data_IF_221116058442
#
_entry.id   IF_221116058442
#
_cell.length_a   1.000
_cell.length_b   1.000
_cell.length_c   1.000
_cell.angle_alpha   90.00
_cell.angle_beta   90.00
_cell.angle_gamma   90.00
#
_symmetry.space_group_name_H-M   'P 1'
#
loop_
_entity.id
_entity.type
_entity.pdbx_description
1 polymer ?
#
# COMPACT_ATOMS: atom_id res chain seq x y z
N UNK A 1 12.02 -2.67 -10.68
CA UNK A 1 10.58 -2.69 -10.86
C UNK A 1 10.08 -4.12 -10.47
N UNK A 2 10.77 -4.91 -11.78
CA UNK A 2 9.72 -6.42 -11.63
C UNK A 2 10.50 -7.14 -10.41
N UNK A 3 11.34 -7.28 -10.20
CA UNK A 3 12.27 -8.02 -9.10
C UNK A 3 11.57 -7.65 -7.73
N UNK A 4 11.60 -6.57 -7.72
CA UNK A 4 10.68 -5.88 -6.39
C UNK A 4 9.23 -5.85 -6.23
N UNK A 5 8.45 -6.32 -7.53
CA UNK A 5 7.00 -6.87 -7.43
C UNK A 5 7.41 -8.03 -6.79
N UNK A 6 7.94 -8.99 -7.93
CA UNK A 6 8.12 -10.66 -7.17
C UNK A 6 8.55 -10.57 -5.98
N UNK A 7 9.42 -10.14 -4.91
CA UNK A 7 9.35 -10.02 -3.88
C UNK A 7 8.47 -9.63 -3.04
N UNK A 8 7.34 -8.22 -3.71
CA UNK A 8 6.57 -8.59 -2.63
C UNK A 8 5.04 -9.32 -2.93
N UNK A 9 5.17 -10.16 -4.30
CA UNK A 9 4.81 -11.70 -4.07
C UNK A 9 4.75 -12.59 -3.37
N UNK A 10 6.28 -12.77 -3.35
CA UNK A 10 6.94 -13.49 -2.26
C UNK A 10 6.44 -13.24 -1.07
N UNK A 11 6.48 -12.34 -0.31
CA UNK A 11 6.48 -11.66 0.60
C UNK A 11 4.64 -12.02 1.47
N UNK A 12 4.13 -11.62 0.27
CA UNK A 12 2.85 -11.85 0.28
C UNK A 12 2.03 -13.41 0.51
N UNK A 13 3.32 -14.47 0.55
CA UNK A 13 2.82 -15.55 0.83
C UNK A 13 2.82 -16.06 2.06
N UNK A 14 2.19 -16.15 3.31
CA UNK A 14 2.26 -16.86 4.35
C UNK A 14 3.61 -18.09 4.83
N UNK A 15 3.68 -18.93 3.46
CA UNK A 15 4.74 -19.72 3.63
C UNK A 15 5.93 -18.92 3.92
N UNK A 16 6.39 -17.56 3.38
CA UNK A 16 7.78 -16.65 3.15
C UNK A 16 7.50 -16.40 4.01
N UNK A 17 7.05 -16.33 5.51
CA UNK A 17 7.18 -15.15 6.49
C UNK A 17 8.84 -15.26 7.17
N UNK A 18 8.88 -16.93 7.56
CA UNK A 18 9.72 -17.36 8.59
C UNK A 18 10.94 -17.09 8.05
N UNK A 19 11.11 -17.28 6.54
CA UNK A 19 12.43 -16.93 6.11
C UNK A 19 12.34 -15.87 5.49
N UNK A 20 11.32 -14.45 5.74
CA UNK A 20 11.00 -13.48 5.41
C UNK A 20 12.07 -12.39 6.71
N UNK A 21 11.79 -12.95 7.93
CA UNK A 21 11.99 -12.51 9.28
C UNK A 21 13.18 -12.69 9.41
N UNK A 22 13.67 -13.68 9.17
CA UNK A 22 15.46 -14.70 9.18
C UNK A 22 16.29 -13.45 8.40
N UNK A 23 15.48 -13.27 7.15
CA UNK A 23 16.21 -12.27 6.62
C UNK A 23 16.65 -11.00 6.63
N UNK A 24 15.55 -10.66 7.32
CA UNK A 24 15.45 -9.17 7.61
C UNK A 24 16.38 -9.21 9.45
N UNK A 25 16.47 -9.66 10.06
CA UNK A 25 16.66 -10.21 11.43
C UNK A 25 18.26 -9.66 11.32
N UNK A 26 19.21 -10.05 10.33
CA UNK A 26 20.32 -10.04 10.48
C UNK A 26 21.19 -8.76 10.75
N UNK A 27 22.17 -8.66 11.39
CA UNK A 27 23.14 -7.36 11.73
C UNK A 27 23.21 -6.30 10.71
N UNK A 28 23.23 -7.13 9.33
CA UNK A 28 22.94 -6.08 8.09
C UNK A 28 22.02 -5.30 7.33
N UNK A 29 20.72 -6.12 8.35
CA UNK A 29 19.53 -5.16 7.80
C UNK A 29 19.11 -4.51 9.33
N UNK A 30 17.96 -5.10 10.38
CA UNK A 30 16.97 -4.49 10.93
C UNK A 30 17.80 -4.79 12.25
N UNK A 31 18.85 -5.59 12.63
CA UNK A 31 19.64 -6.03 13.89
C UNK A 31 19.00 -6.35 14.80
N UNK A 32 17.24 -6.89 14.66
CA UNK A 32 16.28 -6.86 15.55
C UNK A 32 15.74 -8.73 15.75
N UNK A 33 15.52 -9.14 16.65
CA UNK A 33 15.02 -10.69 16.96
C UNK A 33 14.22 -11.05 16.04
N UNK A 34 13.95 -11.91 15.41
CA UNK A 34 13.00 -12.78 14.23
C UNK A 34 11.54 -12.43 14.57
N UNK A 35 11.52 -12.87 16.13
CA UNK A 35 9.91 -13.08 16.66
C UNK A 35 9.55 -11.76 16.87
N UNK A 36 10.36 -10.44 16.60
CA UNK A 36 9.83 -8.95 16.63
C UNK A 36 9.42 -8.78 15.07
N UNK A 37 9.82 -9.20 14.12
CA UNK A 37 9.25 -9.15 12.70
C UNK A 37 8.01 -9.63 12.38
N UNK A 38 8.63 -11.05 12.79
CA UNK A 38 7.03 -12.04 12.70
C UNK A 38 6.35 -11.57 13.36
N UNK A 39 5.83 -11.08 14.52
CA UNK A 39 4.66 -10.10 14.68
C UNK A 39 3.91 -9.49 13.52
N UNK A 40 4.93 -8.47 13.09
CA UNK A 40 4.20 -7.34 12.34
C UNK A 40 3.52 -8.29 11.05
N UNK A 41 4.63 -9.62 10.16
CA UNK A 41 4.23 -9.56 9.57
C UNK A 41 3.17 -10.87 9.12
N UNK A 42 2.82 -11.75 10.50
CA UNK A 42 2.08 -12.05 10.81
C UNK A 42 0.09 -11.41 11.18
N UNK A 43 0.77 -10.29 11.50
CA UNK A 43 -0.28 -9.21 12.36
C UNK A 43 -0.69 -9.57 13.94
N UNK A 44 0.15 -10.61 14.51
CA UNK A 44 -0.25 -10.35 16.16
C UNK A 44 0.50 -9.41 16.68
N UNK A 45 0.05 -8.61 17.32
CA UNK A 45 0.74 -6.98 17.27
C UNK A 45 0.66 -7.23 18.86
N UNK A 46 1.56 -6.92 19.49
CA UNK A 46 1.40 -6.17 21.34
C UNK A 46 0.97 -4.88 21.67
N UNK A 47 -0.02 -4.37 21.65
CA UNK A 47 -0.45 -3.26 21.45
C UNK A 47 -0.62 -2.30 23.13
N UNK A 48 -0.10 -2.63 24.25
CA UNK A 48 0.24 -2.60 25.14
C UNK A 48 1.11 -2.60 26.37
N UNK A 49 1.59 -1.94 27.19
CA UNK A 49 2.41 -1.93 27.62
C UNK A 49 2.05 -3.33 28.60
N UNK A 50 1.29 -3.66 28.99
CA UNK A 50 0.84 -4.93 29.72
C UNK A 50 0.70 -6.38 29.10
N UNK A 51 0.93 -6.16 27.99
CA UNK A 51 1.50 -7.13 27.01
C UNK A 51 0.23 -7.83 26.49
N UNK A 52 -0.91 -6.51 26.23
CA UNK A 52 -1.97 -7.14 25.65
C UNK A 52 -1.77 -7.34 24.15
N UNK A 53 -2.59 -8.72 23.47
CA UNK A 53 -2.12 -8.93 22.21
C UNK A 53 -3.45 -9.03 21.15
N UNK A 54 -3.28 -8.50 20.06
CA UNK A 54 -4.38 -8.07 19.29
C UNK A 54 -4.10 -9.22 17.24
N UNK A 55 -4.68 -9.99 17.06
CA UNK A 55 -4.77 -9.96 16.03
C UNK A 55 -5.11 -8.86 14.85
N UNK A 56 -4.43 -7.92 13.58
CA UNK A 56 -4.86 -6.79 12.74
C UNK A 56 -4.65 -7.76 11.54
N UNK A 57 -6.19 -8.33 10.92
CA UNK A 57 -5.79 -9.08 9.25
C UNK A 57 -5.23 -7.60 8.55
N UNK A 58 -4.27 -8.01 7.79
CA UNK A 58 -3.96 -7.40 6.57
C UNK A 58 -3.34 -5.93 7.74
N UNK A 59 -2.67 -6.40 8.33
CA UNK A 59 -1.87 -5.07 8.69
C UNK A 59 -0.49 -4.96 8.11
N UNK A 60 0.28 -5.53 7.18
CA UNK A 60 1.12 -5.81 6.08
C UNK A 60 0.20 -6.96 4.65
N UNK A 61 0.33 -5.38 3.75
CA UNK A 61 0.07 -6.16 2.31
C UNK A 61 1.16 -5.86 1.49
N UNK A 62 1.97 -7.16 0.75
CA UNK A 62 3.13 -6.34 0.00
C UNK A 62 2.27 -6.80 -2.16
N UNK A 63 1.32 -7.19 -1.79
CA UNK A 63 0.85 -7.91 -3.60
C UNK A 63 -0.74 -7.80 -3.93
N UNK A 64 -1.27 -8.20 -2.52
CA UNK A 64 -2.89 -8.41 -2.86
C UNK A 64 -3.74 -7.13 -2.93
N UNK A 65 -4.57 -6.78 -3.79
CA UNK A 65 -5.35 -5.44 -3.90
C UNK A 65 -4.77 -4.67 -4.30
N UNK A 66 -4.22 -4.58 -5.00
CA UNK A 66 -3.53 -4.01 -6.10
C UNK A 66 -2.49 -2.87 -5.49
N UNK A 67 -2.10 -3.60 -3.72
CA UNK A 67 -1.07 -2.73 -2.34
C UNK A 67 0.06 -2.03 -2.94
N UNK A 68 0.66 -2.54 -4.10
CA UNK A 68 2.27 -1.83 -4.42
C UNK A 68 1.93 -0.96 -6.06
N UNK A 69 0.20 -0.92 -6.23
CA UNK A 69 0.52 0.07 -7.29
C UNK A 69 0.23 1.52 -7.01
N UNK A 70 0.91 2.80 -7.91
CA UNK A 70 1.60 3.81 -7.20
C UNK A 70 -0.01 4.22 -7.48
N UNK A 71 -1.06 4.03 -7.21
CA UNK A 71 -2.00 5.70 -7.21
C UNK A 71 -1.73 6.95 -7.37
N UNK A 72 -2.13 7.97 -8.08
CA UNK A 72 -1.81 8.68 -8.31
C UNK A 72 -3.07 9.40 -7.25
N UNK A 73 -4.06 9.18 -6.94
CA UNK A 73 -5.02 9.25 -5.95
C UNK A 73 -4.13 9.80 -4.39
N UNK A 74 -3.74 8.82 -4.33
CA UNK A 74 -2.89 8.22 -2.93
C UNK A 74 -1.90 9.98 -3.10
N UNK A 75 -1.04 9.91 -4.03
CA UNK A 75 -0.30 10.94 -4.32
C UNK A 75 -1.22 12.31 -3.67
N UNK A 76 -1.98 12.63 -4.41
CA UNK A 76 -2.79 14.05 -4.17
C UNK A 76 -3.14 13.85 -2.37
N UNK A 77 -3.38 12.91 -1.98
CA UNK A 77 -3.94 13.15 -0.54
C UNK A 77 -3.12 13.11 0.40
N UNK A 78 -1.70 12.29 -0.09
CA UNK A 78 -0.83 12.61 1.09
C UNK A 78 -0.04 14.18 1.00
N UNK A 79 -0.06 14.53 -0.39
CA UNK A 79 0.27 16.42 -0.50
C UNK A 79 -0.90 17.38 0.01
N UNK A 80 -2.33 16.92 -0.12
CA UNK A 80 -3.14 17.36 0.60
C UNK A 80 -2.97 17.44 2.20
N UNK A 81 -2.66 16.45 2.82
CA UNK A 81 -2.00 16.12 4.34
C UNK A 81 -0.92 17.09 4.40
N UNK A 82 0.25 17.30 3.73
CA UNK A 82 1.45 18.11 4.12
C UNK A 82 1.05 19.51 3.91
N UNK A 83 0.26 19.73 2.91
CA UNK A 83 -0.08 21.08 2.93
C UNK A 83 -0.50 21.59 3.67
N UNK A 84 -1.85 21.30 4.43
CA UNK A 84 -2.76 21.53 5.80
C UNK A 84 -1.24 21.37 6.98
N UNK A 85 -0.72 20.33 7.14
CA UNK A 85 0.29 20.56 8.22
C UNK A 85 1.05 21.39 7.81
N UNK A 86 1.83 22.03 6.65
CA UNK A 86 2.56 23.01 6.60
C UNK A 86 2.44 24.19 6.30
N UNK A 87 1.26 24.88 6.28
CA UNK A 87 0.11 26.05 6.11
C UNK A 87 0.92 26.48 4.71
N UNK A 88 1.04 25.56 3.75
CA UNK A 88 1.41 25.50 2.56
C UNK A 88 0.28 25.88 1.37
N UNK A 89 0.34 26.78 0.38
CA UNK A 89 -0.99 26.97 -0.70
C UNK A 89 -0.76 25.24 -1.62
N UNK A 90 -1.45 24.63 -1.62
CA UNK A 90 -1.46 23.65 -3.34
C UNK A 90 -1.81 23.94 -4.29
N UNK A 91 -2.39 25.13 -4.35
CA UNK A 91 -2.32 25.74 -6.03
C UNK A 91 -1.45 26.20 -6.12
N UNK A 92 -0.34 26.76 -5.81
CA UNK A 92 0.29 27.54 -5.93
C UNK A 92 1.60 26.49 -6.04
N UNK A 93 1.55 24.83 -5.93
CA UNK A 93 2.66 24.64 -6.09
C UNK A 93 2.53 23.41 -7.44
N UNK A 94 4.58 23.69 -7.96
CA UNK A 94 4.17 23.91 -9.21
C UNK A 94 4.28 22.35 -9.61
N UNK A 95 3.37 22.10 -10.66
CA UNK A 95 3.08 20.82 -11.68
C UNK A 95 2.40 19.65 -11.14
N UNK A 96 2.25 18.76 -11.70
CA UNK A 96 1.62 17.43 -11.15
C UNK A 96 2.21 16.77 -10.60
N UNK A 97 1.69 17.36 -9.25
CA UNK A 97 2.02 16.46 -7.99
C UNK A 97 1.52 15.00 -8.05
N UNK A 98 0.63 14.57 -8.31
CA UNK A 98 0.28 13.18 -8.49
C UNK A 98 1.51 12.57 -10.04
N UNK A 99 2.21 12.90 -10.12
CA UNK A 99 3.02 12.18 -11.25
C UNK A 99 4.25 12.05 -10.62
N UNK A 100 4.04 12.27 -9.50
CA UNK A 100 5.37 11.64 -8.57
C UNK A 100 4.79 10.10 -8.02
N UNK A 101 3.85 9.35 -8.76
CA UNK A 101 3.07 8.45 -8.26
C UNK A 101 3.37 7.80 -9.92
N UNK A 102 4.41 7.56 -10.17
CA UNK A 102 4.54 6.40 -11.50
C UNK A 102 3.83 5.80 -12.07
N UNK A 103 2.65 5.32 -12.21
CA UNK A 103 1.38 4.41 -12.42
C UNK A 103 1.77 4.06 -14.00
N UNK A 104 2.63 5.11 -14.55
CA UNK A 104 2.72 4.70 -16.28
C UNK A 104 4.16 3.95 -16.10
N UNK A 105 5.00 4.16 -15.29
CA UNK A 105 6.27 3.00 -15.68
C UNK A 105 6.12 2.26 -14.97
N UNK A 106 4.82 1.94 -13.70
CA UNK A 106 4.51 0.92 -13.61
C UNK A 106 3.93 -0.49 -14.26
N UNK A 107 2.52 0.21 -15.21
CA UNK A 107 2.68 -0.32 -16.27
C UNK A 107 3.04 -0.86 -17.11
N UNK A 108 4.15 0.15 -18.06
CA UNK A 108 5.03 0.23 -18.58
C UNK A 108 6.06 -1.10 -18.21
N UNK A 109 6.13 -1.31 -16.88
CA UNK A 109 7.17 -2.69 -16.52
C UNK A 109 7.15 -3.80 -16.13
N UNK A 110 5.75 -3.61 -15.84
CA UNK A 110 5.07 -5.16 -15.61
C UNK A 110 3.90 -5.33 -16.84
N UNK A 111 3.86 -4.84 -17.86
CA UNK A 111 3.56 -5.45 -19.24
C UNK A 111 3.70 -6.41 -18.55
N UNK A 112 2.77 -7.52 -19.86
CA UNK A 112 3.15 -9.05 -20.14
C UNK A 112 3.43 -9.85 -19.11
N UNK A 113 3.49 -9.34 -17.90
CA UNK A 113 3.67 -10.10 -16.58
C UNK A 113 2.21 -10.78 -16.04
N UNK A 114 2.16 -12.15 -15.37
CA UNK A 114 1.04 -12.32 -14.73
C UNK A 114 -0.06 -11.58 -13.82
N UNK A 115 0.30 -10.15 -13.62
CA UNK A 115 -0.19 -9.45 -12.83
C UNK A 115 -1.07 -8.34 -13.36
N UNK A 116 -2.49 -8.07 -13.29
CA UNK A 116 -3.34 -7.92 -13.30
C UNK A 116 -3.34 -6.57 -12.70
N UNK A 117 -3.55 -5.66 -13.77
CA UNK A 117 -3.27 -4.16 -13.60
C UNK A 117 -4.23 -3.31 -13.32
N UNK A 118 -4.95 -2.62 -12.26
CA UNK A 118 -5.59 -1.37 -12.71
C UNK A 118 -5.86 -0.66 -13.94
N UNK A 119 -7.68 -0.38 -14.36
CA UNK A 119 -7.33 0.42 -15.65
C UNK A 119 -7.23 1.80 -15.30
N UNK A 120 -7.43 2.28 -14.22
CA UNK A 120 -7.80 3.76 -13.68
C UNK A 120 -6.49 3.64 -12.72
N UNK A 121 -5.92 4.52 -12.96
CA UNK A 121 -4.76 5.08 -11.90
C UNK A 121 -5.11 6.43 -10.46
N UNK A 122 -6.74 6.60 -10.67
CA UNK A 122 -6.98 7.35 -9.04
C UNK A 122 -8.05 6.77 -8.89
N UNK A 123 -8.69 6.46 -7.76
CA UNK A 123 -9.97 6.08 -6.97
C UNK A 123 -10.44 7.00 -5.77
N UNK A 124 -11.48 7.22 -5.65
CA UNK A 124 -11.72 7.43 -4.32
C UNK A 124 -11.45 6.66 -3.35
N UNK A 125 -10.59 7.56 -2.53
CA UNK A 125 -9.82 6.70 -0.97
C UNK A 125 -10.64 6.52 0.17
N UNK A 126 -10.66 5.67 0.91
CA UNK A 126 -11.66 5.59 1.95
C UNK A 126 -12.82 5.26 1.86
N UNK A 127 -13.07 4.94 0.85
CA UNK A 127 -14.64 4.66 0.22
C UNK A 127 -14.64 2.80 -0.09
N UNK A 128 -13.41 2.35 -0.18
CA UNK A 128 -13.89 0.82 0.04
C UNK A 128 -14.13 0.02 1.23
N UNK A 129 -15.70 -0.31 1.16
CA UNK A 129 -15.51 -0.91 2.71
C UNK A 129 -15.46 -2.48 2.86
N UNK A 130 -15.16 -3.31 1.55
CA UNK A 130 -15.79 -4.49 1.11
C UNK A 130 -14.48 -4.73 -0.19
N UNK A 131 -13.92 -6.21 -0.14
CA UNK A 131 -13.76 -6.52 -1.56
C UNK A 131 -14.49 -6.20 -2.52
N UNK A 132 -13.93 -5.18 -3.71
CA UNK A 132 -14.52 -4.83 -4.45
C UNK A 132 -14.04 -4.93 -6.17
N UNK A 133 -14.43 -5.54 -7.07
CA UNK A 133 -14.09 -5.83 -8.01
C UNK A 133 -13.75 -5.12 -9.22
N UNK A 134 -12.84 -4.79 -9.69
CA UNK A 134 -12.59 -3.31 -10.51
C UNK A 134 -11.62 -3.56 -12.05
N UNK A 135 -12.53 -2.30 -12.98
CA UNK A 135 -11.81 -2.71 -14.61
C UNK A 135 -10.38 -2.65 -14.17
N UNK A 136 -9.83 -3.75 -15.15
CA UNK A 136 -7.92 -4.02 -14.91
C UNK A 136 -8.13 -5.18 -16.37
N UNK A 137 -7.07 -5.46 -16.85
CA UNK A 137 -6.86 -5.86 -17.95
C UNK A 137 -7.15 -6.84 -18.03
N UNK A 138 -6.79 -7.91 -17.23
CA UNK A 138 -7.69 -9.43 -17.22
C UNK A 138 -9.04 -9.49 -16.23
N UNK A 139 -9.44 -8.20 -16.02
CA UNK A 139 -10.93 -8.70 -15.52
C UNK A 139 -10.86 -9.63 -14.09
N UNK A 140 -9.95 -9.72 -13.26
CA UNK A 140 -9.27 -10.44 -12.57
C UNK A 140 -9.11 -9.62 -10.94
N UNK A 141 -9.11 -8.39 -10.91
CA UNK A 141 -8.49 -7.63 -9.89
C UNK A 141 -9.62 -7.57 -8.98
N UNK A 142 -9.73 -7.05 -7.55
CA UNK A 142 -10.49 -6.70 -6.80
C UNK A 142 -9.50 -5.65 -6.04
N UNK A 143 -9.94 -4.52 -5.69
CA UNK A 143 -9.61 -3.60 -4.29
C UNK A 143 -10.06 -3.91 -3.05
N UNK A 144 -9.12 -4.33 -2.07
CA UNK A 144 -9.25 -4.76 -0.87
C UNK A 144 -9.85 -2.80 0.23
N UNK A 145 -10.34 -3.31 1.20
CA UNK A 145 -10.65 -1.94 1.59
C UNK A 145 -10.03 -0.98 2.38
N UNK A 146 -10.10 0.11 2.32
CA UNK A 146 -9.19 1.44 2.44
C UNK A 146 -9.69 2.34 3.56
N UNK A 147 -10.56 1.98 4.18
CA UNK A 147 -11.01 2.77 5.03
C UNK A 147 -10.15 3.78 6.23
N UNK A 148 -10.10 5.36 5.96
CA UNK A 148 -9.43 5.89 6.84
C UNK A 148 -10.49 6.16 8.49
N UNK A 149 -9.70 5.46 9.52
CA UNK A 149 -10.32 5.41 10.82
C UNK A 149 -10.73 6.23 11.18
N UNK A 150 -10.98 7.33 10.92
CA UNK A 150 -11.98 8.77 10.86
C UNK A 150 -13.54 8.86 9.96
N UNK A 151 -13.34 7.55 8.99
CA UNK A 151 -13.99 7.33 8.23
C UNK A 151 -14.34 8.11 6.90
N UNK A 152 -13.48 9.39 7.16
CA UNK A 152 -13.77 9.97 6.03
C UNK A 152 -13.27 9.46 4.50
N UNK A 153 -13.64 10.49 3.38
CA UNK A 153 -12.77 10.09 1.92
C UNK A 153 -12.72 11.02 1.35
N UNK A 154 -11.79 10.47 0.46
CA UNK A 154 -11.35 11.86 -0.29
C UNK A 154 -11.02 11.47 -1.83
N UNK A 155 -12.18 12.25 -2.42
CA UNK A 155 -12.42 12.13 -4.14
C UNK A 155 -11.43 12.59 -4.56
N UNK A 156 -10.38 12.01 -5.23
CA UNK A 156 -8.96 13.13 -6.35
C UNK A 156 -9.59 14.32 -7.49
N UNK A 157 -11.09 14.09 -7.45
CA UNK A 157 -11.93 14.82 -8.59
C UNK A 157 -12.24 16.56 -7.94
N UNK A 158 -12.58 16.09 -6.44
CA UNK A 158 -13.21 17.12 -5.66
C UNK A 158 -12.19 18.01 -5.05
N UNK A 159 -12.33 19.50 -5.63
CA UNK A 159 -10.87 20.82 -4.84
C UNK A 159 -11.49 20.26 -3.28
N UNK A 160 -10.80 19.63 -2.71
CA UNK A 160 -10.29 19.05 -1.09
C UNK A 160 -9.86 20.63 -0.35
#
# INVERSE_FOLDING_TARGET
MRAVWRAGRWLSNPESRTTAGEILSRAQYLDVPSELIDRALSGHLTVSGRGEQRQVEGFLEFHRGAATFPWRSQAKWIAGQMARSHGLDLAAMPGDLAAAFRSDLYRRHLSGTSNDLPGASEKVEGAIRHETPVASAQGRLSLRPDRFFDGRIFDPNEAG
#
